data_IF_051227086570
#
_entry.id   IF_051227086570
#
_cell.length_a   1.000
_cell.length_b   1.000
_cell.length_c   1.000
_cell.angle_alpha   90.00
_cell.angle_beta   90.00
_cell.angle_gamma   90.00
#
_symmetry.space_group_name_H-M   'P 1'
#
loop_
_entity.id
_entity.type
_entity.pdbx_description
1 polymer ?
#
# COMPACT_ATOMS: atom_id res chain seq x y z
N UNK A 1 6.58 0.89 -22.46
CA UNK A 1 7.30 -0.14 -23.50
C UNK A 1 6.04 -1.30 -22.80
N UNK A 2 4.95 -1.90 -24.07
CA UNK A 2 4.41 -2.79 -23.45
C UNK A 2 4.68 -4.16 -23.36
N UNK A 3 4.43 -4.81 -22.24
CA UNK A 3 5.19 -6.11 -21.86
C UNK A 3 4.69 -7.33 -22.70
N UNK A 4 4.96 -6.89 -24.05
CA UNK A 4 4.23 -7.81 -24.83
C UNK A 4 4.64 -9.22 -25.17
N UNK A 5 5.81 -9.88 -24.39
CA UNK A 5 6.54 -11.23 -24.32
C UNK A 5 5.71 -11.89 -23.39
N UNK A 6 5.17 -11.89 -21.99
CA UNK A 6 4.99 -13.14 -21.41
C UNK A 6 3.81 -13.84 -21.99
N UNK A 7 2.99 -13.66 -22.53
CA UNK A 7 1.63 -14.65 -23.18
C UNK A 7 0.95 -14.28 -22.05
N UNK A 8 0.63 -13.90 -20.49
CA UNK A 8 -0.13 -13.71 -19.46
C UNK A 8 -1.09 -12.73 -19.86
N UNK A 9 -2.08 -12.71 -19.81
CA UNK A 9 -3.18 -12.57 -19.55
C UNK A 9 -4.29 -12.02 -17.99
N UNK A 10 -3.59 -10.65 -17.37
CA UNK A 10 -4.27 -10.76 -16.13
C UNK A 10 -5.53 -10.29 -16.58
N UNK A 11 -6.56 -10.23 -15.72
CA UNK A 11 -7.79 -9.67 -15.54
C UNK A 11 -8.18 -8.32 -14.84
N UNK A 12 -9.47 -7.53 -15.73
CA UNK A 12 -8.79 -6.38 -15.16
C UNK A 12 -9.26 -6.09 -13.43
N UNK A 13 -8.74 -5.65 -12.64
CA UNK A 13 -8.97 -5.55 -11.23
C UNK A 13 -10.45 -4.64 -11.47
N UNK A 14 -11.33 -5.02 -10.14
CA UNK A 14 -12.35 -4.66 -9.37
C UNK A 14 -11.88 -3.31 -8.68
N UNK A 15 -11.71 -1.92 -8.84
CA UNK A 15 -12.15 -1.12 -7.23
C UNK A 15 -12.68 -1.54 -6.69
N UNK A 16 -11.93 -1.47 -5.43
CA UNK A 16 -12.74 -1.39 -4.08
C UNK A 16 -13.58 -0.21 -3.86
N UNK A 17 -14.81 -0.86 -3.37
CA UNK A 17 -15.79 0.44 -2.90
C UNK A 17 -15.17 0.95 -1.83
N UNK A 18 -14.81 2.42 -0.91
CA UNK A 18 -14.73 2.79 0.06
C UNK A 18 -15.06 2.41 1.03
N UNK A 19 -15.96 1.84 1.49
CA UNK A 19 -16.34 1.04 2.70
C UNK A 19 -15.87 -0.63 2.97
N UNK A 20 -15.07 -1.09 1.65
CA UNK A 20 -14.39 -2.01 1.74
C UNK A 20 -12.76 -1.72 2.28
N UNK A 21 -12.40 -0.59 2.55
CA UNK A 21 -11.24 -0.60 2.55
C UNK A 21 -10.82 -0.81 4.11
N UNK A 22 -11.85 0.00 4.97
CA UNK A 22 -11.35 -0.31 6.42
C UNK A 22 -11.67 -1.86 7.01
N UNK A 23 -12.31 -2.70 6.22
CA UNK A 23 -12.11 -3.86 6.17
C UNK A 23 -10.40 -4.88 5.71
N UNK A 24 -9.94 -4.30 4.44
CA UNK A 24 -8.76 -4.43 4.48
C UNK A 24 -7.76 -4.30 5.79
N UNK A 25 -8.20 -3.09 6.18
CA UNK A 25 -7.13 -2.32 7.46
C UNK A 25 -7.32 -3.15 8.95
N UNK A 26 -8.43 -3.70 8.71
CA UNK A 26 -8.52 -4.84 9.74
C UNK A 26 -7.73 -5.67 9.83
N UNK A 27 -8.26 -6.50 8.42
CA UNK A 27 -6.96 -7.74 8.21
C UNK A 27 -5.72 -7.71 8.25
N UNK A 28 -5.31 -6.59 7.87
CA UNK A 28 -3.60 -6.36 8.24
C UNK A 28 -3.40 -6.02 9.86
N UNK A 29 -4.18 -5.55 10.35
CA UNK A 29 -3.88 -5.46 12.10
C UNK A 29 -4.18 -6.95 12.29
N UNK A 30 -5.23 -7.73 11.77
CA UNK A 30 -5.39 -8.95 12.48
C UNK A 30 -3.94 -9.94 11.98
N UNK A 31 -3.99 -9.78 11.01
CA UNK A 31 -2.36 -10.19 10.38
C UNK A 31 -1.18 -10.31 11.32
N UNK A 32 -0.96 -8.95 11.74
CA UNK A 32 -0.14 -8.66 12.76
C UNK A 32 -0.07 -9.19 14.16
N UNK A 33 -1.33 -9.33 14.40
CA UNK A 33 -1.47 -9.96 15.83
C UNK A 33 -1.29 -11.61 15.41
N UNK A 34 -1.60 -11.51 14.40
CA UNK A 34 -1.35 -13.57 14.15
C UNK A 34 0.12 -13.86 14.22
N UNK A 35 0.92 -12.73 13.66
CA UNK A 35 2.27 -12.88 13.68
C UNK A 35 3.27 -12.89 14.87
N UNK A 36 2.66 -11.95 15.48
CA UNK A 36 3.32 -12.06 16.95
C UNK A 36 2.97 -12.95 17.72
N UNK A 37 1.54 -13.27 18.06
CA UNK A 37 1.47 -14.63 18.15
C UNK A 37 1.74 -15.69 18.18
N UNK A 38 1.94 -16.14 16.72
CA UNK A 38 2.83 -17.05 16.41
C UNK A 38 4.67 -16.60 16.61
N UNK A 39 5.10 -16.09 17.33
CA UNK A 39 6.15 -15.62 17.86
C UNK A 39 7.18 -14.59 16.61
N UNK A 40 6.52 -14.24 15.67
CA UNK A 40 8.03 -13.56 15.18
C UNK A 40 7.93 -12.11 15.98
N UNK A 41 9.27 -11.15 16.11
CA UNK A 41 9.50 -10.29 16.80
C UNK A 41 9.22 -9.07 16.20
N UNK A 42 8.26 -8.94 14.92
CA UNK A 42 7.88 -7.69 14.25
C UNK A 42 7.57 -7.87 13.39
N UNK A 43 6.69 -7.13 12.00
CA UNK A 43 5.97 -7.41 10.68
C UNK A 43 6.80 -6.16 9.93
N UNK A 44 7.04 -6.67 8.66
CA UNK A 44 7.34 -5.48 7.81
C UNK A 44 5.75 -5.26 6.42
N UNK A 45 5.22 -4.24 6.60
CA UNK A 45 4.55 -3.70 5.87
C UNK A 45 4.52 -3.82 4.35
N UNK A 46 3.96 -4.65 3.43
CA UNK A 46 4.67 -4.51 2.16
C UNK A 46 3.77 -3.62 1.56
N UNK A 47 4.20 -2.00 1.33
CA UNK A 47 4.21 -0.86 0.73
C UNK A 47 4.78 -0.69 -0.96
N UNK A 48 5.46 -1.99 -1.59
CA UNK A 48 6.30 -1.64 -2.54
C UNK A 48 5.82 -2.53 -3.93
N UNK A 49 6.90 -2.45 -5.13
CA UNK A 49 7.02 -3.43 -6.08
C UNK A 49 5.25 -3.73 -7.01
N UNK A 50 4.39 -2.94 -6.92
CA UNK A 50 3.15 -2.48 -7.62
C UNK A 50 1.96 -3.52 -6.78
N UNK A 51 1.92 -4.23 -5.49
CA UNK A 51 1.31 -4.51 -4.77
C UNK A 51 0.02 -3.20 -4.40
N UNK A 52 -1.17 -3.88 -3.44
CA UNK A 52 -2.11 -2.96 -3.12
C UNK A 52 -2.07 -1.88 -2.48
N UNK A 53 -1.19 -1.77 -1.90
CA UNK A 53 -0.88 -0.71 -1.08
C UNK A 53 -0.24 0.70 -1.98
N UNK A 54 1.38 0.33 -2.86
CA UNK A 54 1.35 1.16 -3.71
C UNK A 54 0.47 1.39 -5.15
N UNK A 55 -0.05 0.36 -5.45
CA UNK A 55 -1.21 0.82 -6.13
C UNK A 55 -1.86 1.64 -5.43
N UNK A 56 -2.42 2.23 -4.36
CA UNK A 56 -3.26 3.21 -4.12
C UNK A 56 -2.28 4.48 -4.42
N UNK A 57 -1.12 4.30 -3.53
CA UNK A 57 -0.19 5.47 -3.74
C UNK A 57 0.15 6.62 -5.05
N UNK A 58 -0.01 5.46 -6.01
CA UNK A 58 0.93 6.00 -7.25
C UNK A 58 -0.15 6.31 -8.18
N UNK A 59 -0.07 7.65 -8.40
CA UNK A 59 -1.16 7.87 -9.93
C UNK A 59 -1.53 6.73 -11.01
N UNK A 60 -0.48 6.37 -11.56
CA UNK A 60 -0.89 5.63 -12.74
C UNK A 60 -1.45 4.52 -12.42
N UNK A 61 -1.79 4.20 -11.45
CA UNK A 61 -2.91 2.74 -10.69
C UNK A 61 -4.47 3.43 -10.22
N UNK A 62 -3.93 4.51 -9.33
CA UNK A 62 -5.51 5.23 -8.36
C UNK A 62 -5.80 6.26 -9.49
N UNK A 63 -6.79 6.04 -10.10
CA UNK A 63 -8.06 7.07 -10.39
C UNK A 63 -9.24 6.92 -9.90
N UNK A 64 -8.80 6.80 -8.53
CA UNK A 64 -10.20 7.10 -7.42
C UNK A 64 -10.21 9.05 -7.39
N UNK A 65 -11.46 8.71 -6.97
CA UNK A 65 -12.10 10.30 -6.86
C UNK A 65 -12.65 10.31 -5.33
N UNK A 66 -12.33 9.52 -4.58
CA UNK A 66 -13.26 9.65 -3.36
C UNK A 66 -11.82 9.83 -2.28
N UNK A 67 -12.39 9.87 -0.84
CA UNK A 67 -10.99 10.25 0.16
C UNK A 67 -9.34 9.62 -0.06
N UNK A 68 -9.54 8.32 -1.37
CA UNK A 68 -8.25 8.05 -1.47
C UNK A 68 -8.07 7.65 -2.17
N UNK A 69 -8.20 8.80 -2.94
CA UNK A 69 -7.52 9.17 -4.78
C UNK A 69 -7.27 10.41 -4.86
N UNK A 70 -6.73 11.14 -6.00
CA UNK A 70 -6.35 12.19 -6.06
C UNK A 70 -5.62 12.87 -5.74
N UNK A 71 -5.52 13.63 -4.94
CA UNK A 71 -4.10 14.36 -3.76
C UNK A 71 -3.76 13.17 -3.22
N UNK A 72 -2.07 13.53 -2.99
CA UNK A 72 -1.04 12.83 -2.93
C UNK A 72 -1.25 12.42 -1.10
N UNK A 73 -2.09 13.60 -0.77
CA UNK A 73 -2.80 13.10 1.08
C UNK A 73 -3.68 11.59 0.83
N UNK A 74 -4.77 12.13 0.03
CA UNK A 74 -5.93 10.78 -0.23
C UNK A 74 -4.99 9.74 -0.73
N UNK A 75 -3.95 9.63 -1.73
CA UNK A 75 -3.32 8.28 -2.00
C UNK A 75 -2.69 8.05 -1.17
N UNK A 76 -1.85 8.16 -0.39
CA UNK A 76 -1.23 7.80 0.92
C UNK A 76 -2.33 7.36 1.98
N UNK A 77 -3.36 7.86 2.00
CA UNK A 77 -4.50 7.70 3.28
C UNK A 77 -4.51 6.26 3.50
N UNK A 78 -4.73 5.45 2.53
CA UNK A 78 -4.55 3.96 2.94
C UNK A 78 -3.89 3.29 3.53
N UNK A 79 -2.38 3.91 3.17
CA UNK A 79 -1.18 3.35 3.36
C UNK A 79 -0.98 3.79 5.03
N UNK A 80 -0.94 4.86 5.36
CA UNK A 80 -1.48 5.56 6.73
C UNK A 80 -2.01 4.86 7.68
N UNK A 81 -3.66 4.39 7.03
CA UNK A 81 -4.81 4.10 8.12
C UNK A 81 -4.05 2.30 8.47
N UNK A 82 -3.32 1.78 7.20
CA UNK A 82 -2.47 0.58 7.60
C UNK A 82 -1.98 0.40 8.35
N UNK A 83 -0.48 1.87 8.83
CA UNK A 83 0.65 1.78 9.73
C UNK A 83 -0.03 1.83 10.78
N UNK A 84 -1.28 3.06 11.22
CA UNK A 84 -1.51 3.00 12.25
C UNK A 84 -2.25 1.99 13.18
N UNK A 85 -3.19 1.08 12.16
CA UNK A 85 -4.19 0.28 12.70
C UNK A 85 -2.68 -0.85 13.13
N UNK A 86 -1.80 -1.13 12.55
CA UNK A 86 -0.57 -2.08 12.86
C UNK A 86 -0.02 -1.83 14.02
N UNK A 87 0.60 -0.22 13.91
CA UNK A 87 0.88 0.43 15.35
C UNK A 87 0.48 0.14 16.51
N UNK A 88 -1.39 0.52 16.36
CA UNK A 88 -1.57 0.18 17.55
C UNK A 88 -2.05 -0.82 17.87
N UNK A 89 -1.79 -1.67 17.39
CA UNK A 89 -1.95 -3.49 17.43
C UNK A 89 -0.88 -4.13 18.22
N UNK A 90 0.30 -3.66 17.84
CA UNK A 90 1.69 -4.48 18.10
C UNK A 90 2.80 -3.62 18.07
N UNK A 91 2.54 -1.72 18.60
CA UNK A 91 3.45 -1.35 18.74
C UNK A 91 4.00 -0.83 17.86
N UNK A 92 5.10 0.69 17.84
CA UNK A 92 5.52 0.92 16.59
C UNK A 92 7.14 0.00 16.40
N UNK A 93 7.70 -0.03 17.70
CA UNK A 93 8.82 -0.97 17.50
C UNK A 93 8.78 -2.46 17.06
N UNK A 94 7.92 -2.79 16.77
CA UNK A 94 7.63 -3.90 15.86
C UNK A 94 7.28 -3.88 14.59
N UNK A 95 7.35 -2.71 13.70
CA UNK A 95 6.66 -2.69 12.83
C UNK A 95 7.93 -2.01 11.42
N UNK A 96 8.11 -2.50 10.63
CA UNK A 96 8.96 -2.15 9.49
C UNK A 96 7.69 -1.09 8.15
N UNK A 97 8.24 -0.97 7.36
CA UNK A 97 7.67 -0.43 6.09
C UNK A 97 8.37 -0.18 5.25
N UNK A 98 8.10 -1.24 4.09
CA UNK A 98 8.61 -1.10 2.80
C UNK A 98 8.46 -0.38 1.27
N UNK A 99 9.49 0.60 0.87
CA UNK A 99 8.70 1.42 0.36
C UNK A 99 9.40 1.15 -1.46
N UNK A 100 9.20 1.62 -2.34
CA UNK A 100 10.09 1.72 -3.55
C UNK A 100 9.33 3.21 -4.72
N UNK A 101 9.84 4.12 -4.00
CA UNK A 101 8.75 5.52 -4.50
C UNK A 101 9.74 5.54 -6.11
N UNK A 102 10.47 5.34 -6.25
CA UNK A 102 11.42 5.58 -7.88
C UNK A 102 11.23 3.88 -8.89
N UNK A 103 10.17 3.19 -8.02
CA UNK A 103 10.42 2.14 -9.43
C UNK A 103 9.16 2.13 -10.21
N UNK A 104 9.15 1.74 -11.12
CA UNK A 104 7.99 1.46 -12.13
C UNK A 104 8.39 0.32 -12.66
N UNK A 105 7.31 -0.74 -12.06
CA UNK A 105 6.92 -2.13 -12.20
C UNK A 105 5.49 -2.70 -11.71
N UNK A 106 5.20 -3.84 -12.79
CA UNK A 106 3.85 -4.24 -12.95
C UNK A 106 2.62 -2.96 -13.26
N UNK A 107 3.57 -2.18 -14.20
CA UNK A 107 2.50 -0.76 -14.83
C UNK A 107 2.14 0.27 -13.52
N UNK A 108 3.00 0.36 -12.47
CA UNK A 108 2.66 0.75 -11.14
C UNK A 108 4.10 2.16 -11.59
N UNK A 109 3.53 3.36 -11.68
CA UNK A 109 4.45 4.23 -12.10
C UNK A 109 3.68 5.69 -11.02
N UNK A 110 4.70 6.73 -10.71
CA UNK A 110 4.19 7.76 -9.81
C UNK A 110 4.93 8.87 -10.97
N UNK A 111 3.91 9.78 -11.32
CA UNK A 111 4.04 11.11 -11.61
C UNK A 111 5.36 12.18 -10.89
N UNK A 112 5.67 11.83 -10.13
CA UNK A 112 6.73 12.64 -8.82
C UNK A 112 6.95 11.74 -7.58
N UNK A 113 7.49 10.75 -7.71
CA UNK A 113 8.25 9.76 -7.29
C UNK A 113 9.43 10.92 -6.21
N UNK A 114 9.82 11.72 -6.20
CA UNK A 114 10.41 12.08 -4.82
C UNK A 114 9.37 12.77 -3.76
N UNK A 115 8.42 13.14 -4.13
CA UNK A 115 7.02 13.53 -3.44
C UNK A 115 6.23 12.34 -2.78
N UNK A 116 6.08 11.73 -3.39
CA UNK A 116 5.80 9.84 -2.56
C UNK A 116 6.36 9.62 -1.79
N UNK A 117 8.17 9.77 -2.52
CA UNK A 117 8.89 9.59 -1.01
C UNK A 117 9.08 9.96 0.80
N UNK A 118 8.47 11.38 0.49
CA UNK A 118 8.81 12.09 1.00
C UNK A 118 7.52 12.13 2.14
N UNK A 119 6.01 11.64 1.99
CA UNK A 119 4.85 11.67 1.99
C UNK A 119 4.32 10.91 3.48
N UNK A 120 5.16 9.54 3.55
CA UNK A 120 5.18 8.19 3.93
C UNK A 120 5.85 9.04 5.61
N UNK A 121 5.14 8.69 6.44
CA UNK A 121 5.88 8.76 7.48
C UNK A 121 6.76 7.76 8.08
N UNK A 122 8.32 8.08 8.51
CA UNK A 122 9.41 6.93 8.50
C UNK A 122 9.89 7.28 10.08
N UNK A 123 8.53 6.94 10.85
CA UNK A 123 9.10 7.58 12.59
C UNK A 123 10.07 6.22 13.22
#
# INVERSE_FOLDING_TARGET
>A
MPDAESGMVYSKPRQLQTDEIPLIVDDFRRAARNAIEAGFDGVEIHGAHGYLLEQFMKDSSNDRTDEYGGSLENRCRFAVEVIDAIVNEIGADRVGIRLSPFMDYMDCFNSDPHALGMSIPIW
#
